data_IF_455165355405
#
_entry.id   IF_455165355405
#
_cell.length_a   1.000
_cell.length_b   1.000
_cell.length_c   1.000
_cell.angle_alpha   90.00
_cell.angle_beta   90.00
_cell.angle_gamma   90.00
#
_symmetry.space_group_name_H-M   'P 1'
#
loop_
_entity.id
_entity.type
_entity.pdbx_description
1 polymer ?
#
# COMPACT_ATOMS: atom_id res chain seq x y z
N UNK A 1 -5.02 -8.28 4.98
CA UNK A 1 -3.75 -7.42 5.49
C UNK A 1 -2.53 -7.75 4.78
N UNK A 2 -1.50 -7.06 5.40
CA UNK A 2 -0.38 -7.25 4.97
C UNK A 2 0.74 -7.50 6.01
N UNK A 3 1.96 -8.72 5.40
CA UNK A 3 2.46 -9.82 6.25
C UNK A 3 4.16 -8.77 6.57
N UNK A 4 4.29 -7.79 7.09
CA UNK A 4 5.92 -7.29 7.08
C UNK A 4 6.95 -8.20 7.67
N UNK A 5 8.02 -7.83 7.00
CA UNK A 5 9.00 -8.63 7.05
C UNK A 5 10.15 -7.94 8.20
N UNK A 6 10.76 -8.17 9.64
CA UNK A 6 10.91 -7.48 10.52
C UNK A 6 12.58 -8.49 10.25
N UNK A 7 13.35 -7.26 11.29
CA UNK A 7 14.85 -7.57 11.48
C UNK A 7 14.87 -8.85 12.90
N UNK A 8 15.58 -10.03 12.35
CA UNK A 8 15.11 -11.50 13.64
C UNK A 8 16.08 -10.86 14.86
N UNK A 9 15.20 -10.90 15.94
CA UNK A 9 15.95 -10.41 17.33
C UNK A 9 15.86 -9.18 17.53
N UNK A 10 15.32 -8.14 16.95
CA UNK A 10 15.34 -6.97 16.75
C UNK A 10 14.50 -5.82 17.23
N UNK A 11 14.11 -5.15 18.16
CA UNK A 11 13.26 -4.53 18.17
C UNK A 11 12.75 -3.18 17.31
N UNK A 12 11.78 -3.62 16.70
CA UNK A 12 10.85 -2.22 15.81
C UNK A 12 11.50 -1.46 15.96
N UNK A 13 12.39 -0.50 14.89
CA UNK A 13 13.21 1.33 14.70
C UNK A 13 12.41 1.79 14.00
N UNK A 14 12.82 3.31 14.64
CA UNK A 14 12.48 4.48 13.55
C UNK A 14 12.41 4.29 12.17
N UNK A 15 13.58 3.09 11.78
CA UNK A 15 13.60 3.00 10.69
C UNK A 15 12.39 2.49 9.40
N UNK A 16 11.38 2.08 10.01
CA UNK A 16 10.05 1.44 9.60
C UNK A 16 9.21 2.59 9.38
N UNK A 17 9.36 3.98 10.23
CA UNK A 17 8.86 5.27 9.38
C UNK A 17 9.43 5.95 7.99
N UNK A 18 10.62 5.24 7.38
CA UNK A 18 11.46 5.50 6.33
C UNK A 18 11.02 4.55 5.11
N UNK A 19 10.13 3.68 5.52
CA UNK A 19 10.38 2.63 4.33
C UNK A 19 11.06 0.97 4.80
N UNK A 20 11.89 0.94 5.85
CA UNK A 20 12.87 0.25 6.28
C UNK A 20 12.28 -0.86 6.51
N UNK A 21 10.84 -1.49 5.99
CA UNK A 21 10.26 -2.89 6.79
C UNK A 21 9.84 -3.77 4.91
N UNK A 22 10.52 -5.08 5.34
CA UNK A 22 10.50 -5.68 3.96
C UNK A 22 8.61 -6.17 3.55
N UNK A 23 8.31 -5.53 2.70
CA UNK A 23 6.79 -6.36 2.04
C UNK A 23 7.33 -6.41 0.63
N UNK A 24 6.24 -7.68 0.66
CA UNK A 24 6.02 -8.08 -0.48
C UNK A 24 5.53 -7.34 -2.03
N UNK A 25 5.51 -6.98 -3.11
CA UNK A 25 4.54 -6.80 -4.41
C UNK A 25 3.39 -6.58 -3.81
N UNK A 26 3.18 -8.40 -3.48
CA UNK A 26 1.33 -8.67 -3.61
C UNK A 26 0.52 -7.62 -2.08
N UNK A 27 1.62 -7.67 -1.35
CA UNK A 27 0.97 -6.74 -0.11
C UNK A 27 1.20 -5.41 -0.24
N UNK A 28 1.85 -4.61 -0.93
CA UNK A 28 2.11 -3.22 -1.55
C UNK A 28 0.57 -3.36 -2.17
N UNK A 29 0.02 -3.74 -3.06
CA UNK A 29 -0.84 -3.82 -3.93
C UNK A 29 -2.35 -4.03 -3.02
N UNK A 30 -2.08 -5.29 -2.06
CA UNK A 30 -3.39 -5.35 -0.99
C UNK A 30 -3.44 -4.07 -0.15
N UNK A 31 -2.36 -3.25 0.03
CA UNK A 31 -2.51 -2.24 0.97
C UNK A 31 -3.17 -1.31 0.16
N UNK A 32 -2.68 -0.41 -0.75
CA UNK A 32 -3.12 0.53 -2.29
C UNK A 32 -4.42 0.01 -2.79
N UNK A 33 -4.96 -0.62 -2.56
CA UNK A 33 -6.59 -1.16 -3.17
C UNK A 33 -7.04 -1.33 -2.02
N UNK A 34 -6.54 -1.32 -0.78
CA UNK A 34 -7.30 -0.44 0.48
C UNK A 34 -7.59 0.89 0.25
N UNK A 35 -7.12 1.63 0.13
CA UNK A 35 -7.08 2.86 0.15
C UNK A 35 -8.15 3.40 -1.23
N UNK A 36 -7.80 2.61 -2.22
CA UNK A 36 -9.07 2.84 -3.48
C UNK A 36 -10.47 2.62 -2.74
N UNK A 37 -10.66 1.57 -2.22
CA UNK A 37 -11.96 0.91 -1.77
C UNK A 37 -12.33 1.45 -0.49
N UNK A 38 -11.94 2.71 -0.41
CA UNK A 38 -12.29 3.35 1.34
C UNK A 38 -11.91 3.15 2.55
N UNK A 39 -10.30 2.27 2.35
CA UNK A 39 -10.08 1.64 3.46
C UNK A 39 -10.93 0.55 3.80
N UNK A 40 -11.13 -0.42 2.96
CA UNK A 40 -11.68 -1.73 3.07
C UNK A 40 -10.93 -2.50 2.27
N UNK A 41 -9.66 -3.49 2.58
CA UNK A 41 -8.90 -4.29 1.89
C UNK A 41 -10.23 -5.08 1.81
N UNK A 42 -9.83 -5.84 0.66
CA UNK A 42 -10.38 -7.01 0.00
C UNK A 42 -9.43 -8.12 -0.46
N UNK A 43 -9.13 -9.58 -0.12
CA UNK A 43 -7.83 -10.25 -0.20
C UNK A 43 -7.78 -9.88 -1.90
N UNK A 44 -6.71 -9.67 -2.41
CA UNK A 44 -6.34 -9.70 -3.67
C UNK A 44 -6.75 -11.25 -4.98
N UNK A 45 -6.78 -10.87 -5.75
CA UNK A 45 -7.31 -12.23 -6.70
C UNK A 45 -6.83 -11.97 -7.84
N UNK A 46 -6.17 -13.09 -8.80
CA UNK A 46 -5.75 -12.54 -9.51
C UNK A 46 -6.40 -13.96 -10.81
N UNK A 47 -6.92 -14.42 -10.96
CA UNK A 47 -8.21 -15.24 -11.03
C UNK A 47 -8.07 -16.65 -11.34
N UNK A 48 -6.73 -17.40 -10.71
CA UNK A 48 -5.79 -18.58 -10.87
C UNK A 48 -6.35 -19.02 -9.46
N UNK A 49 -7.24 -18.58 -8.48
CA UNK A 49 -7.52 -19.04 -7.25
C UNK A 49 -8.69 -20.24 -7.77
N UNK A 50 -9.34 -21.06 -6.86
CA UNK A 50 -9.99 -22.03 -6.72
C UNK A 50 -11.35 -20.92 -6.80
N UNK A 51 -12.53 -21.28 -7.43
CA UNK A 51 -13.96 -20.89 -7.53
C UNK A 51 -14.50 -20.48 -6.14
N UNK A 52 -14.03 -21.40 -5.13
CA UNK A 52 -14.51 -21.46 -3.79
C UNK A 52 -13.51 -21.03 -2.86
N UNK A 53 -12.18 -19.92 -3.30
CA UNK A 53 -11.57 -19.45 -2.65
C UNK A 53 -11.77 -18.32 -1.36
N UNK A 54 -10.87 -18.58 -0.14
CA UNK A 54 -11.88 -17.81 1.22
C UNK A 54 -11.57 -16.44 0.20
N UNK A 55 -12.75 -15.58 0.40
CA UNK A 55 -12.82 -14.65 0.52
C UNK A 55 -12.68 -13.45 1.82
N UNK A 56 -11.97 -12.87 2.13
CA UNK A 56 -11.67 -12.33 3.50
C UNK A 56 -11.71 -10.24 2.89
N UNK A 57 -12.45 -9.90 4.02
CA UNK A 57 -12.43 -8.62 4.10
C UNK A 57 -12.45 -7.68 5.11
N UNK A 58 -11.43 -6.48 5.17
CA UNK A 58 -11.17 -5.95 6.71
C UNK A 58 -11.18 -4.33 6.06
N UNK A 59 -12.10 -3.65 7.29
CA UNK A 59 -11.60 -2.26 7.45
C UNK A 59 -10.28 -1.62 8.18
N UNK A 60 -9.14 -1.24 7.51
CA UNK A 60 -7.82 -0.56 8.19
C UNK A 60 -8.05 0.45 8.47
N UNK A 61 -8.91 1.98 7.56
CA UNK A 61 -9.19 2.86 7.92
C UNK A 61 -10.65 3.22 7.57
N UNK A 62 -11.21 4.21 8.68
CA UNK A 62 -12.13 5.00 8.71
C UNK A 62 -12.04 5.93 7.52
N UNK A 63 -13.04 6.13 7.05
CA UNK A 63 -13.56 7.35 5.92
C UNK A 63 -12.84 8.41 6.04
N UNK A 64 -12.69 9.26 7.11
CA UNK A 64 -12.25 10.31 7.13
C UNK A 64 -11.04 10.25 7.06
N UNK A 65 -9.99 9.40 7.87
CA UNK A 65 -8.53 9.23 7.79
C UNK A 65 -7.94 8.79 6.04
N UNK A 66 -9.10 7.90 5.71
CA UNK A 66 -8.68 7.67 3.68
C UNK A 66 -9.15 8.52 3.51
N UNK A 67 -10.04 9.32 3.10
CA UNK A 67 -10.46 10.58 2.58
C UNK A 67 -8.84 11.46 2.65
N UNK A 68 -8.82 11.74 4.02
CA UNK A 68 -7.49 12.75 3.64
C UNK A 68 -5.91 12.18 3.26
N UNK A 69 -6.17 10.77 3.57
CA UNK A 69 -4.92 9.98 2.48
C UNK A 69 -4.90 10.57 1.04
N UNK A 70 -6.31 9.81 0.22
CA UNK A 70 -6.75 9.87 -0.83
C UNK A 70 -5.79 11.28 -1.40
N UNK A 71 -6.67 12.08 -0.84
CA UNK A 71 -6.42 13.91 -1.23
C UNK A 71 -5.23 14.49 -1.22
N UNK A 72 -4.53 13.76 -0.37
CA UNK A 72 -2.55 14.14 -0.26
C UNK A 72 -2.03 12.70 -1.20
N UNK A 73 -2.46 12.36 -1.99
CA UNK A 73 -1.92 11.48 -2.94
C UNK A 73 -2.36 11.81 -4.37
N UNK A 74 -3.49 12.80 -4.36
CA UNK A 74 -4.38 13.14 -5.74
C UNK A 74 -3.45 14.45 -6.01
N UNK A 75 -3.31 15.36 -5.36
CA UNK A 75 -2.29 16.64 -4.84
C UNK A 75 -0.54 16.08 -5.39
N UNK A 76 -0.02 15.05 -5.51
CA UNK A 76 1.09 14.82 -6.01
C UNK A 76 1.29 15.50 -7.10
N UNK A 77 2.76 16.04 -7.40
CA UNK A 77 3.13 16.71 -8.96
C UNK A 77 3.50 15.92 -9.69
N UNK A 78 3.57 15.49 -10.69
CA UNK A 78 3.87 14.70 -11.73
C UNK A 78 5.28 14.72 -11.68
N UNK A 79 6.27 13.76 -12.01
CA UNK A 79 7.67 13.98 -12.39
C UNK A 79 8.02 15.26 -13.37
N UNK A 80 9.23 15.72 -13.31
CA UNK A 80 9.45 16.63 -14.60
C UNK A 80 9.52 16.07 -15.82
N UNK A 81 8.96 16.67 -16.54
CA UNK A 81 8.30 16.51 -17.97
C UNK A 81 6.97 15.14 -18.32
N UNK A 82 6.76 14.73 -17.28
CA UNK A 82 5.50 14.02 -16.93
C UNK A 82 4.18 14.29 -16.69
N UNK A 83 3.55 13.62 -17.71
CA UNK A 83 1.92 14.58 -17.76
C UNK A 83 1.04 14.23 -16.36
N UNK A 84 -0.19 14.80 -15.92
CA UNK A 84 -1.19 14.95 -14.96
C UNK A 84 -1.80 13.83 -15.32
N UNK A 85 -2.17 12.63 -15.05
CA UNK A 85 -3.11 11.62 -15.10
C UNK A 85 -4.32 11.43 -14.23
N UNK A 86 -4.79 12.27 -13.29
CA UNK A 86 -4.92 12.25 -12.44
C UNK A 86 -5.39 10.81 -11.36
N UNK A 87 -4.23 10.34 -11.44
CA UNK A 87 -3.52 9.30 -10.76
C UNK A 87 -3.15 9.95 -9.54
N UNK A 88 -3.75 9.04 -8.31
CA UNK A 88 -2.71 9.37 -6.95
C UNK A 88 -2.30 8.24 -6.96
N UNK A 89 -0.79 8.73 -6.48
CA UNK A 89 0.25 7.59 -6.35
C UNK A 89 1.37 8.29 -5.66
N UNK A 90 2.19 6.99 -4.74
CA UNK A 90 3.11 7.46 -3.87
C UNK A 90 4.65 7.21 -5.00
N UNK A 91 5.95 7.93 -4.84
CA UNK A 91 7.06 7.34 -5.24
C UNK A 91 7.93 6.73 -3.92
N UNK A 92 8.39 5.76 -4.24
CA UNK A 92 9.30 5.03 -3.26
C UNK A 92 11.05 4.85 -3.58
N UNK A 93 11.86 5.34 -2.97
CA UNK A 93 13.63 4.85 -3.66
C UNK A 93 13.74 4.67 -2.50
N UNK A 94 14.90 3.06 -2.25
CA UNK A 94 15.75 2.68 -1.53
C UNK A 94 16.76 3.00 -1.71
N UNK A 95 17.55 3.14 -0.53
CA UNK A 95 18.63 3.13 -0.34
C UNK A 95 19.57 2.29 -1.17
N UNK A 96 20.16 2.63 -2.16
CA UNK A 96 21.69 2.17 -3.42
C UNK A 96 20.51 1.41 -4.23
N UNK A 97 19.33 1.77 -4.53
CA UNK A 97 18.31 1.19 -5.62
C UNK A 97 17.99 -0.24 -5.87
N UNK A 98 17.64 -0.89 -4.77
CA UNK A 98 17.28 -1.99 -4.35
C UNK A 98 15.62 -2.43 -3.67
#
# INVERSE_FOLDING_TARGET
GVSPILPVNEAPGLAIGLGGVGVTLRDLVQLYTGLANGGKTHTLHDGTEPADAERTSATILDGQANWQIIDILSGVKPPEGALQRGIAYKTGTSYGYR
#
